data_IF_623528794034
#
_entry.id   IF_623528794034
#
_cell.length_a   1.000
_cell.length_b   1.000
_cell.length_c   1.000
_cell.angle_alpha   90.00
_cell.angle_beta   90.00
_cell.angle_gamma   90.00
#
_symmetry.space_group_name_H-M   'P 1'
#
loop_
_entity.id
_entity.type
_entity.pdbx_description
1 polymer ?
#
# COMPACT_ATOMS: atom_id res chain seq x y z
N UNK A 1 -33.96 -18.60 -5.92
CA UNK A 1 -33.54 -16.84 -6.21
C UNK A 1 -33.97 -16.32 -5.30
N UNK A 2 -33.17 -15.35 -4.41
CA UNK A 2 -33.39 -14.71 -3.24
C UNK A 2 -34.07 -13.27 -3.66
N UNK A 3 -33.25 -12.36 -4.65
CA UNK A 3 -33.68 -11.09 -5.41
C UNK A 3 -33.69 -11.20 -6.63
N UNK A 4 -34.98 -11.63 -7.15
CA UNK A 4 -35.18 -12.23 -8.55
C UNK A 4 -35.09 -10.64 -9.53
N UNK A 5 -34.28 -10.40 -10.13
CA UNK A 5 -33.91 -9.07 -11.23
C UNK A 5 -34.24 -9.33 -12.75
N UNK A 6 -34.87 -8.50 -13.50
CA UNK A 6 -35.12 -8.72 -14.64
C UNK A 6 -33.84 -7.97 -16.04
N UNK A 7 -33.21 -8.23 -16.34
CA UNK A 7 -32.31 -7.15 -17.77
C UNK A 7 -32.61 -6.88 -18.63
N UNK A 8 -32.32 -6.81 -19.98
CA UNK A 8 -32.91 -5.64 -20.70
C UNK A 8 -33.46 -6.66 -21.72
N UNK A 9 -32.65 -8.06 -21.69
CA UNK A 9 -33.39 -9.32 -22.49
C UNK A 9 -34.57 -10.14 -21.89
N UNK A 10 -35.26 -9.77 -21.04
CA UNK A 10 -36.28 -9.84 -20.34
C UNK A 10 -35.81 -11.41 -19.54
N UNK A 11 -34.53 -11.77 -19.51
CA UNK A 11 -34.27 -13.07 -18.60
C UNK A 11 -34.28 -12.31 -17.18
N UNK A 12 -34.76 -13.15 -15.91
CA UNK A 12 -34.67 -12.82 -14.87
C UNK A 12 -33.90 -13.71 -14.12
N UNK A 13 -32.92 -13.39 -13.25
CA UNK A 13 -31.93 -13.88 -12.67
C UNK A 13 -32.00 -13.28 -10.97
N UNK A 14 -31.22 -14.51 -10.22
CA UNK A 14 -30.74 -13.59 -9.13
C UNK A 14 -29.68 -12.47 -9.08
N UNK A 15 -30.02 -11.41 -8.34
CA UNK A 15 -29.22 -10.20 -8.48
C UNK A 15 -28.04 -10.44 -8.46
N UNK A 16 -27.21 -11.16 -7.27
CA UNK A 16 -25.85 -11.57 -6.57
C UNK A 16 -25.76 -12.19 -7.80
N UNK A 17 -25.67 -13.06 -8.52
CA UNK A 17 -25.45 -13.51 -9.52
C UNK A 17 -25.27 -13.10 -10.86
N UNK A 18 -26.17 -12.30 -11.02
CA UNK A 18 -26.25 -11.31 -12.34
C UNK A 18 -25.10 -10.24 -12.30
N UNK A 19 -25.15 -9.94 -10.90
CA UNK A 19 -23.99 -8.19 -10.58
C UNK A 19 -22.74 -9.27 -10.78
N UNK A 20 -22.78 -10.38 -9.83
CA UNK A 20 -21.36 -11.02 -10.26
C UNK A 20 -21.09 -11.02 -11.86
N UNK A 21 -21.83 -11.66 -12.34
CA UNK A 21 -21.42 -11.73 -13.28
C UNK A 21 -20.81 -10.73 -14.73
N UNK A 22 -21.61 -9.43 -14.41
CA UNK A 22 -21.46 -7.95 -14.99
C UNK A 22 -20.58 -7.28 -14.75
N UNK A 23 -20.38 -7.35 -12.92
CA UNK A 23 -19.59 -6.26 -12.73
C UNK A 23 -18.01 -7.29 -11.89
N UNK A 24 -17.71 -8.07 -11.83
CA UNK A 24 -17.32 -8.98 -10.79
C UNK A 24 -16.61 -9.48 -12.46
N UNK A 25 -17.37 -9.96 -13.07
CA UNK A 25 -16.51 -11.06 -14.19
C UNK A 25 -16.32 -10.22 -15.36
N UNK A 26 -16.83 -8.98 -15.79
CA UNK A 26 -16.84 -7.65 -16.19
C UNK A 26 -17.16 -8.54 -17.56
N UNK A 27 -18.51 -9.01 -17.56
CA UNK A 27 -18.81 -9.47 -18.80
C UNK A 27 -19.81 -8.40 -19.66
N UNK A 28 -20.47 -8.35 -20.41
CA UNK A 28 -21.65 -7.16 -20.87
C UNK A 28 -22.25 -8.33 -21.91
N UNK A 29 -22.87 -9.05 -21.52
CA UNK A 29 -23.93 -10.60 -22.35
C UNK A 29 -24.64 -10.79 -20.88
N UNK A 30 -25.98 -10.90 -21.84
CA UNK A 30 -27.09 -12.05 -20.87
C UNK A 30 -26.32 -13.59 -21.12
N UNK A 31 -26.18 -13.77 -19.68
CA UNK A 31 -26.02 -15.38 -19.80
C UNK A 31 -26.72 -16.45 -20.65
N UNK A 32 -27.92 -16.39 -20.68
CA UNK A 32 -28.83 -17.21 -21.50
C UNK A 32 -28.74 -16.63 -22.83
N UNK A 33 -28.97 -15.49 -23.13
CA UNK A 33 -29.32 -15.34 -24.56
C UNK A 33 -28.25 -14.93 -25.46
N UNK A 34 -27.03 -14.86 -24.79
CA UNK A 34 -25.66 -14.26 -24.73
C UNK A 34 -25.60 -13.44 -26.07
N UNK A 35 -26.91 -12.57 -25.93
CA UNK A 35 -26.66 -10.97 -26.50
C UNK A 35 -26.33 -10.29 -25.75
N UNK A 36 -25.67 -9.48 -26.77
CA UNK A 36 -24.93 -7.84 -25.63
C UNK A 36 -26.11 -7.26 -24.86
N UNK A 37 -26.03 -6.35 -23.53
CA UNK A 37 -26.54 -5.70 -23.19
C UNK A 37 -26.94 -4.76 -23.11
N UNK A 38 -27.60 -3.49 -23.92
CA UNK A 38 -27.62 -2.54 -24.03
C UNK A 38 -27.31 -1.60 -22.82
N UNK A 39 -27.84 -1.87 -21.57
CA UNK A 39 -27.56 -1.09 -20.28
C UNK A 39 -27.81 -2.04 -19.39
N UNK A 40 -26.90 -2.26 -18.32
CA UNK A 40 -26.40 -2.83 -17.05
C UNK A 40 -28.17 -2.95 -15.70
N UNK A 41 -28.67 -1.80 -16.17
CA UNK A 41 -30.21 -1.89 -15.48
C UNK A 41 -30.57 -3.20 -14.85
N UNK A 42 -31.03 -3.16 -14.02
CA UNK A 42 -31.48 -4.61 -13.10
C UNK A 42 -33.12 -4.31 -12.75
N UNK A 43 -33.81 -4.26 -13.42
CA UNK A 43 -35.06 -4.15 -13.00
C UNK A 43 -36.03 -5.24 -12.12
N UNK A 44 -36.18 -4.89 -10.79
CA UNK A 44 -36.56 -5.95 -10.11
C UNK A 44 -37.59 -6.39 -10.29
N UNK A 45 -38.01 -7.84 -10.06
CA UNK A 45 -39.01 -8.63 -10.51
C UNK A 45 -39.88 -8.27 -9.86
N UNK A 46 -41.18 -7.75 -9.22
CA UNK A 46 -41.78 -7.95 -8.03
C UNK A 46 -42.79 -8.87 -7.99
N UNK A 47 -42.97 -9.64 -9.26
CA UNK A 47 -44.48 -10.06 -9.13
C UNK A 47 -43.79 -11.54 -8.82
N UNK A 48 -42.63 -12.22 -9.71
CA UNK A 48 -41.71 -13.02 -9.03
C UNK A 48 -41.42 -13.06 -7.67
N UNK A 49 -41.19 -12.29 -7.03
CA UNK A 49 -40.50 -12.04 -5.50
C UNK A 49 -41.58 -12.31 -4.73
N UNK A 50 -42.93 -11.63 -4.90
CA UNK A 50 -44.10 -11.87 -4.27
C UNK A 50 -44.47 -13.47 -4.05
N UNK A 51 -44.32 -14.19 -5.42
CA UNK A 51 -44.61 -15.38 -5.74
C UNK A 51 -43.57 -16.36 -4.71
N UNK A 52 -42.40 -16.11 -4.63
CA UNK A 52 -41.59 -16.48 -3.69
C UNK A 52 -41.98 -16.55 -2.19
N UNK A 53 -41.94 -15.58 -1.88
CA UNK A 53 -42.25 -14.96 -0.31
C UNK A 53 -43.74 -15.79 -0.11
N UNK A 54 -44.55 -15.94 -1.25
CA UNK A 54 -45.79 -16.48 -0.86
C UNK A 54 -45.55 -17.87 -0.56
N UNK A 55 -44.99 -18.90 -1.23
CA UNK A 55 -44.64 -19.67 -1.48
C UNK A 55 -43.59 -20.27 0.03
N UNK A 56 -42.77 -19.16 0.38
CA UNK A 56 -41.95 -19.74 1.45
C UNK A 56 -42.75 -19.97 2.66
N UNK A 57 -43.87 -18.89 2.81
CA UNK A 57 -44.72 -18.55 3.73
C UNK A 57 -45.64 -19.75 4.23
N UNK A 58 -46.15 -20.40 3.03
CA UNK A 58 -47.22 -21.36 2.67
C UNK A 58 -46.28 -22.95 3.22
N UNK A 59 -45.07 -23.23 2.83
CA UNK A 59 -43.73 -24.13 3.17
C UNK A 59 -43.40 -24.11 4.47
N UNK A 60 -43.60 -22.95 5.38
CA UNK A 60 -43.23 -22.36 6.79
C UNK A 60 -43.32 -24.14 8.02
N UNK A 61 -44.53 -24.66 7.68
CA UNK A 61 -43.99 -26.14 8.09
C UNK A 61 -43.51 -27.07 7.62
N UNK A 62 -43.00 -26.86 6.77
CA UNK A 62 -41.91 -27.86 5.98
C UNK A 62 -40.26 -27.39 6.59
N UNK A 63 -40.14 -26.27 7.59
CA UNK A 63 -38.92 -26.18 7.85
C UNK A 63 -38.59 -24.58 7.11
N UNK A 64 -39.35 -24.26 6.10
CA UNK A 64 -39.17 -23.52 4.71
C UNK A 64 -39.18 -22.25 5.30
N UNK A 65 -37.89 -21.21 5.70
CA UNK A 65 -37.65 -20.13 6.17
C UNK A 65 -38.17 -18.97 4.83
N UNK A 66 -38.69 -17.53 5.83
CA UNK A 66 -38.89 -17.23 4.75
C UNK A 66 -37.46 -16.06 4.05
N UNK A 67 -37.57 -15.84 2.63
CA UNK A 67 -36.55 -15.06 2.89
C UNK A 67 -36.83 -13.46 2.47
N UNK A 68 -36.04 -12.67 3.18
CA UNK A 68 -35.68 -11.18 3.94
C UNK A 68 -35.96 -10.17 2.44
N UNK A 69 -36.86 -9.75 2.66
CA UNK A 69 -37.44 -8.45 1.32
C UNK A 69 -35.58 -7.97 0.82
N UNK A 70 -35.36 -7.72 -0.16
CA UNK A 70 -33.98 -7.10 -0.29
C UNK A 70 -34.46 -5.44 -0.04
N UNK A 71 -33.42 -4.78 0.86
CA UNK A 71 -33.66 -3.38 0.78
C UNK A 71 -33.91 -2.78 -0.46
N UNK A 72 -34.80 -1.71 -0.33
CA UNK A 72 -34.92 -0.72 -1.77
C UNK A 72 -33.35 -0.42 -2.28
N UNK A 73 -33.47 -0.74 -3.34
CA UNK A 73 -31.93 0.03 -4.57
C UNK A 73 -31.73 1.80 -3.56
N UNK A 74 -30.54 2.09 -3.65
CA UNK A 74 -30.19 3.49 -3.21
C UNK A 74 -30.50 4.25 -4.37
N UNK A 75 -31.48 4.89 -4.31
CA UNK A 75 -31.30 5.96 -5.56
C UNK A 75 -30.39 7.18 -5.27
N UNK A 76 -29.48 7.66 -6.46
CA UNK A 76 -28.71 8.66 -6.85
C UNK A 76 -29.61 10.07 -5.86
N UNK A 77 -30.36 10.42 -6.72
CA UNK A 77 -31.06 11.73 -5.82
C UNK A 77 -30.88 11.72 -4.64
N UNK A 78 -31.26 10.05 -3.49
CA UNK A 78 -31.27 9.90 -2.10
C UNK A 78 -29.74 10.37 -1.30
N UNK A 79 -28.80 10.04 -2.05
CA UNK A 79 -27.59 10.24 -2.06
C UNK A 79 -27.29 11.92 -2.33
N UNK A 80 -27.31 12.46 -3.27
CA UNK A 80 -27.31 13.78 -3.39
C UNK A 80 -28.13 14.84 -2.47
N UNK A 81 -29.59 14.28 -2.09
CA UNK A 81 -30.19 14.95 -1.03
C UNK A 81 -29.11 14.97 0.34
N UNK A 82 -28.96 13.60 0.73
CA UNK A 82 -28.20 13.37 1.58
C UNK A 82 -26.96 14.33 1.87
N UNK A 83 -25.58 14.20 0.47
CA UNK A 83 -24.52 15.29 0.70
C UNK A 83 -24.94 16.81 0.57
N UNK A 84 -26.24 17.08 0.45
CA UNK A 84 -26.76 18.70 0.03
C UNK A 84 -27.02 18.98 1.47
N UNK A 85 -27.71 18.37 2.11
CA UNK A 85 -27.59 18.78 3.72
C UNK A 85 -26.07 18.75 4.40
N UNK A 86 -25.83 17.95 4.37
CA UNK A 86 -24.26 17.11 5.07
C UNK A 86 -23.81 18.65 4.69
N UNK A 87 -23.71 19.56 3.55
CA UNK A 87 -23.09 20.54 3.08
C UNK A 87 -23.57 21.80 3.73
N UNK A 88 -24.79 21.81 4.17
CA UNK A 88 -25.63 22.83 4.70
C UNK A 88 -25.43 22.75 5.66
N UNK A 89 -25.26 21.38 6.66
CA UNK A 89 -25.29 21.71 8.08
C UNK A 89 -23.98 20.57 8.80
N UNK A 90 -23.19 21.11 9.34
CA UNK A 90 -21.59 20.94 9.58
C UNK A 90 -21.92 19.45 10.39
N UNK A 91 -23.20 19.34 11.38
CA UNK A 91 -23.42 18.59 12.45
C UNK A 91 -24.12 17.50 11.65
N UNK A 92 -24.66 17.21 10.65
CA UNK A 92 -25.10 16.39 9.94
C UNK A 92 -23.90 15.62 9.13
N UNK A 93 -22.59 16.45 9.45
CA UNK A 93 -21.54 15.80 8.53
C UNK A 93 -21.26 14.27 8.69
N UNK A 94 -21.22 13.91 9.73
CA UNK A 94 -20.68 12.66 10.48
C UNK A 94 -21.53 11.84 10.37
N UNK A 95 -22.89 12.22 10.47
CA UNK A 95 -23.71 11.15 10.29
C UNK A 95 -24.18 10.56 8.70
N UNK A 96 -23.99 11.78 8.04
CA UNK A 96 -24.06 11.69 6.41
C UNK A 96 -22.54 10.53 5.94
N UNK A 97 -21.19 10.73 6.50
CA UNK A 97 -20.34 9.84 6.29
C UNK A 97 -20.61 8.44 7.25
N UNK A 98 -21.59 8.49 8.00
CA UNK A 98 -21.31 7.25 8.77
C UNK A 98 -22.60 6.23 7.74
N UNK A 99 -23.59 7.30 7.01
CA UNK A 99 -24.34 6.57 6.25
C UNK A 99 -23.96 6.06 4.91
N UNK A 100 -23.53 6.83 4.20
CA UNK A 100 -22.12 6.48 3.15
C UNK A 100 -21.69 5.48 3.40
N UNK A 101 -20.58 5.25 4.63
CA UNK A 101 -19.89 3.73 4.84
C UNK A 101 -20.57 2.90 4.78
N UNK A 102 -21.93 2.88 5.29
CA UNK A 102 -23.01 1.77 5.33
C UNK A 102 -23.55 1.39 3.71
N UNK A 103 -23.76 2.56 2.92
CA UNK A 103 -24.01 1.85 1.91
C UNK A 103 -22.89 1.46 0.97
N UNK A 104 -21.63 1.60 1.53
CA UNK A 104 -20.65 1.31 0.34
C UNK A 104 -20.26 -0.11 0.87
N UNK A 105 -20.80 -0.47 2.11
CA UNK A 105 -20.51 -1.89 2.30
C UNK A 105 -21.47 -2.80 1.80
N UNK A 106 -22.61 -2.67 1.26
CA UNK A 106 -23.68 -2.99 0.89
C UNK A 106 -23.14 -3.73 -0.34
N UNK A 107 -22.51 -3.31 -1.21
CA UNK A 107 -21.94 -4.29 -2.46
C UNK A 107 -21.23 -3.12 -3.45
N UNK A 108 -20.68 -3.43 -4.70
CA UNK A 108 -20.07 -2.99 -5.41
C UNK A 108 -21.02 -1.74 -6.95
N UNK A 109 -22.07 -2.27 -6.66
CA UNK A 109 -23.03 -1.55 -7.30
C UNK A 109 -23.70 -0.20 -6.52
N UNK A 110 -23.67 -0.14 -5.57
CA UNK A 110 -24.13 1.10 -4.26
C UNK A 110 -22.60 2.05 -4.46
N UNK A 111 -20.63 1.20 -4.38
CA UNK A 111 -19.94 2.16 -5.15
C UNK A 111 -19.76 2.89 -6.14
N UNK A 112 -20.17 1.89 -7.10
CA UNK A 112 -20.82 3.32 -8.51
C UNK A 112 -21.27 4.24 -8.42
N UNK A 113 -22.64 4.09 -7.91
CA UNK A 113 -23.86 4.95 -7.35
C UNK A 113 -23.41 5.89 -6.51
N UNK A 114 -22.81 5.99 -5.36
CA UNK A 114 -21.78 6.60 -4.76
C UNK A 114 -21.08 7.53 -5.67
N UNK A 115 -19.94 7.08 -6.31
CA UNK A 115 -19.22 7.87 -7.37
C UNK A 115 -20.18 8.70 -8.41
N UNK A 116 -20.89 7.96 -8.90
CA UNK A 116 -21.73 8.86 -9.77
C UNK A 116 -22.80 9.97 -9.11
N UNK A 117 -22.93 9.86 -7.83
CA UNK A 117 -23.70 11.04 -7.19
C UNK A 117 -22.63 12.25 -6.71
N UNK A 118 -21.36 11.76 -6.79
CA UNK A 118 -20.54 13.20 -6.45
C UNK A 118 -19.77 12.84 -5.28
N UNK A 119 -19.98 11.89 -4.37
CA UNK A 119 -19.79 11.25 -3.20
C UNK A 119 -17.91 11.86 -3.11
N UNK A 120 -17.35 11.07 -4.13
CA UNK A 120 -15.53 11.25 -4.11
C UNK A 120 -15.31 12.64 -4.00
N UNK A 121 -15.63 13.64 -4.35
CA UNK A 121 -15.29 15.32 -4.10
C UNK A 121 -15.95 15.74 -3.11
N UNK A 122 -17.04 15.35 -2.47
CA UNK A 122 -17.30 15.56 -1.09
C UNK A 122 -16.99 14.91 0.29
N UNK A 123 -15.91 13.70 0.02
CA UNK A 123 -15.17 13.11 0.88
C UNK A 123 -13.67 13.87 0.89
N UNK A 124 -13.05 14.16 -0.41
CA UNK A 124 -11.89 14.68 -0.42
C UNK A 124 -12.17 16.59 -0.13
N UNK A 125 -12.78 17.18 0.07
CA UNK A 125 -13.82 18.50 0.32
C UNK A 125 -13.47 17.98 2.18
N UNK A 126 -14.08 17.50 2.49
CA UNK A 126 -14.33 17.06 3.64
C UNK A 126 -13.35 16.93 4.49
N UNK A 127 -12.21 16.55 4.36
CA UNK A 127 -10.62 15.93 4.41
C UNK A 127 -10.02 16.93 4.31
N UNK A 128 -10.21 17.77 3.98
CA UNK A 128 -9.61 19.31 3.47
C UNK A 128 -9.62 20.34 4.61
N UNK A 129 -9.68 20.06 6.33
CA UNK A 129 -9.53 20.64 7.12
C UNK A 129 -8.58 21.79 7.09
N UNK A 130 -9.01 23.58 7.44
CA UNK A 130 -8.00 24.45 7.37
C UNK A 130 -7.88 23.92 8.58
N UNK A 131 -8.36 23.80 9.74
CA UNK A 131 -8.60 24.37 11.27
C UNK A 131 -7.80 22.56 12.27
N UNK A 132 -7.02 23.55 13.22
CA UNK A 132 -6.45 21.73 13.87
C UNK A 132 -7.55 21.67 15.23
N UNK A 133 -9.02 22.09 14.72
CA UNK A 133 -9.82 21.80 15.67
C UNK A 133 -10.28 19.53 15.89
N UNK A 134 -10.10 19.35 17.02
CA UNK A 134 -10.33 17.80 17.31
C UNK A 134 -12.10 17.45 16.30
N UNK A 135 -12.92 18.46 16.58
CA UNK A 135 -14.06 17.53 15.55
C UNK A 135 -13.71 17.76 14.24
N UNK A 136 -12.69 18.50 13.31
CA UNK A 136 -12.42 18.16 12.40
C UNK A 136 -11.04 16.97 11.93
N UNK A 137 -10.42 16.76 12.63
CA UNK A 137 -9.94 15.44 13.10
C UNK A 137 -10.82 14.06 12.75
N UNK A 138 -11.59 14.11 13.90
CA UNK A 138 -13.03 13.11 13.63
C UNK A 138 -13.34 12.69 12.37
N UNK A 139 -13.86 13.97 11.68
CA UNK A 139 -14.31 13.88 10.43
C UNK A 139 -13.55 13.68 8.78
N UNK A 140 -12.18 13.78 9.10
CA UNK A 140 -11.15 13.29 8.03
C UNK A 140 -11.03 11.85 7.85
N UNK A 141 -11.08 11.20 9.29
CA UNK A 141 -10.98 9.81 9.75
C UNK A 141 -12.47 9.13 9.52
N UNK A 142 -13.76 9.64 9.36
CA UNK A 142 -14.35 8.81 8.96
C UNK A 142 -14.60 9.21 6.83
N UNK A 143 -14.21 10.02 6.85
CA UNK A 143 -13.87 10.57 5.45
C UNK A 143 -13.23 9.62 4.61
N UNK A 144 -11.94 8.97 5.10
CA UNK A 144 -10.91 8.51 4.49
C UNK A 144 -11.32 7.17 4.73
N UNK A 145 -12.18 6.48 5.75
CA UNK A 145 -12.21 5.05 5.85
C UNK A 145 -13.41 4.63 4.20
N UNK A 146 -13.92 5.85 4.17
CA UNK A 146 -15.08 5.86 3.22
C UNK A 146 -14.30 5.52 1.85
N UNK A 147 -13.57 6.66 2.11
CA UNK A 147 -12.71 6.84 0.45
C UNK A 147 -11.66 5.78 0.18
N UNK A 148 -11.16 4.95 1.08
CA UNK A 148 -10.67 3.70 1.08
C UNK A 148 -11.26 2.51 0.63
N UNK A 149 -12.27 2.53 1.51
CA UNK A 149 -13.93 1.66 0.90
C UNK A 149 -14.01 1.33 -0.74
N UNK A 150 -14.22 2.53 -1.39
CA UNK A 150 -14.48 3.00 -2.61
C UNK A 150 -14.35 2.23 -3.37
N UNK A 151 -12.32 2.11 -3.02
CA UNK A 151 -11.64 1.17 -3.95
C UNK A 151 -11.73 2.16 -5.74
N UNK A 152 -10.94 3.45 -5.36
CA UNK A 152 -10.95 3.82 -7.11
C UNK A 152 -10.07 3.38 -7.85
N UNK A 153 -10.40 4.03 -9.04
CA UNK A 153 -9.68 3.55 -10.27
C UNK A 153 -8.37 4.51 -9.97
N UNK A 154 -7.60 4.02 -10.96
CA UNK A 154 -5.95 4.74 -11.18
C UNK A 154 -6.30 6.11 -11.71
N UNK A 155 -7.63 5.80 -13.12
CA UNK A 155 -8.05 7.03 -13.62
C UNK A 155 -8.28 8.37 -12.85
N UNK A 156 -9.31 7.66 -11.76
CA UNK A 156 -9.78 8.78 -10.77
C UNK A 156 -8.76 9.03 -9.08
N UNK A 157 -7.76 7.71 -9.39
CA UNK A 157 -7.00 8.34 -8.60
C UNK A 157 -5.78 9.78 -8.75
N UNK A 158 -5.45 9.74 -10.46
CA UNK A 158 -4.72 10.08 -11.03
C UNK A 158 -5.56 11.66 -10.95
N UNK A 159 -7.02 11.48 -11.73
CA UNK A 159 -7.66 12.84 -11.68
C UNK A 159 -7.54 13.86 -10.27
N UNK A 160 -8.01 13.13 -8.99
CA UNK A 160 -7.75 13.88 -8.08
C UNK A 160 -6.23 14.43 -7.33
N UNK A 161 -5.39 13.80 -7.88
CA UNK A 161 -3.82 14.30 -7.71
C UNK A 161 -3.76 15.53 -8.95
N UNK A 162 -4.36 15.96 -9.98
CA UNK A 162 -3.91 16.49 -10.49
C UNK A 162 -4.89 17.80 -11.08
N UNK A 163 -6.02 18.06 -9.80
CA UNK A 163 -6.76 18.93 -9.51
C UNK A 163 -6.41 19.46 -8.02
N UNK A 164 -5.81 20.98 -8.46
CA UNK A 164 -5.34 21.84 -7.70
C UNK A 164 -6.32 22.02 -6.34
N UNK A 165 -7.23 22.26 -6.79
CA UNK A 165 -8.36 22.19 -5.63
C UNK A 165 -8.65 21.67 -4.67
N UNK A 166 -8.23 19.98 -5.22
CA UNK A 166 -8.40 18.93 -3.86
C UNK A 166 -7.83 18.80 -3.22
N UNK A 167 -6.05 19.37 -2.84
CA UNK A 167 -5.30 19.28 -2.67
C UNK A 167 -4.78 17.56 -1.64
N UNK A 168 -5.07 16.78 -2.40
CA UNK A 168 -5.52 15.28 -1.84
C UNK A 168 -4.09 15.26 -1.48
N UNK A 169 -3.12 15.23 -1.75
CA UNK A 169 -2.19 14.66 -1.08
C UNK A 169 -1.52 15.32 0.23
N UNK A 170 -2.16 16.53 0.16
CA UNK A 170 -2.14 17.44 1.12
C UNK A 170 -2.99 16.83 2.78
N UNK A 171 -4.13 16.51 1.74
CA UNK A 171 -5.09 15.98 2.72
C UNK A 171 -4.78 14.30 3.80
N UNK A 172 -3.93 13.74 3.15
CA UNK A 172 -3.68 12.32 2.90
C UNK A 172 -2.62 12.30 4.18
N UNK A 173 -2.14 13.32 3.84
CA UNK A 173 -0.45 14.16 4.46
C UNK A 173 -1.18 14.25 6.53
N UNK A 174 -2.16 15.47 6.09
CA UNK A 174 -2.97 15.87 7.42
C UNK A 174 -3.40 14.74 8.14
N UNK A 175 -4.24 13.10 7.60
CA UNK A 175 -4.65 12.23 8.32
C UNK A 175 -3.15 11.55 8.57
N UNK A 176 -2.14 11.45 7.92
CA UNK A 176 -1.07 10.80 8.41
C UNK A 176 -0.46 11.14 9.95
N UNK A 177 -0.61 12.64 9.58
CA UNK A 177 0.08 13.07 10.73
C UNK A 177 -0.72 13.82 12.38
N UNK A 178 -2.27 13.48 12.09
CA UNK A 178 -3.15 13.72 13.69
C UNK A 178 -4.08 12.67 13.62
N UNK A 179 -4.10 11.46 12.10
CA UNK A 179 -5.02 10.66 12.38
C UNK A 179 -5.06 9.39 13.56
N UNK A 180 -5.86 8.45 14.10
CA UNK A 180 -5.45 7.44 14.67
C UNK A 180 -4.60 6.72 13.80
N UNK A 181 -4.50 5.28 14.45
CA UNK A 181 -3.78 3.98 13.77
C UNK A 181 -4.48 3.52 12.41
N UNK A 182 -6.08 3.54 12.31
CA UNK A 182 -6.78 2.78 11.05
C UNK A 182 -6.49 3.97 10.31
N UNK A 183 -7.04 5.33 10.45
CA UNK A 183 -6.97 5.93 10.00
C UNK A 183 -5.52 6.52 8.48
N UNK A 184 -4.74 6.60 9.64
CA UNK A 184 -3.28 6.57 9.32
C UNK A 184 -2.84 5.28 8.27
N UNK A 185 -3.11 3.91 9.06
CA UNK A 185 -3.22 2.89 7.45
C UNK A 185 -4.16 3.12 6.17
N UNK A 186 -5.36 3.57 6.32
CA UNK A 186 -5.77 4.13 4.89
C UNK A 186 -5.24 5.11 4.05
N UNK A 187 -5.01 6.10 5.27
CA UNK A 187 -4.08 6.96 4.26
C UNK A 187 -2.36 6.49 3.67
N UNK A 188 -2.21 5.62 4.08
CA UNK A 188 -0.74 5.35 3.55
C UNK A 188 -0.85 4.07 2.63
N UNK A 189 -2.06 3.94 2.41
CA UNK A 189 -2.43 3.00 1.59
C UNK A 189 -3.02 3.84 0.08
N UNK A 190 -4.23 4.46 0.53
CA UNK A 190 -4.42 5.45 -0.96
C UNK A 190 -3.05 6.64 -1.09
N UNK A 191 -2.04 6.91 -0.44
CA UNK A 191 -0.84 7.54 -0.87
C UNK A 191 0.24 6.75 -1.94
N UNK A 192 0.36 4.97 -1.44
CA UNK A 192 0.93 4.26 -2.11
C UNK A 192 0.12 4.34 -3.73
N UNK A 193 -0.84 4.06 -3.81
CA UNK A 193 -2.06 4.19 -4.92
C UNK A 193 -1.57 5.67 -5.61
N UNK A 194 -2.00 6.71 -5.02
CA UNK A 194 -1.67 7.97 -5.27
C UNK A 194 -0.29 8.12 -6.38
N UNK A 195 0.61 7.96 -5.31
CA UNK A 195 2.17 8.15 -6.19
C UNK A 195 2.09 6.93 -7.36
N UNK A 196 1.58 6.00 -7.04
CA UNK A 196 1.80 5.31 -8.35
C UNK A 196 1.26 5.36 -9.81
N UNK A 197 0.27 7.03 -9.74
CA UNK A 197 -0.15 7.54 -11.04
C UNK A 197 0.38 8.88 -11.31
N UNK A 198 1.32 9.17 -10.02
CA UNK A 198 1.65 10.39 -10.27
C UNK A 198 2.75 10.91 -11.05
N UNK A 199 2.29 12.02 -11.96
CA UNK A 199 3.34 12.48 -12.48
C UNK A 199 4.91 12.98 -11.88
N UNK A 200 5.69 13.40 -12.73
CA UNK A 200 7.50 13.23 -12.48
C UNK A 200 7.56 13.95 -11.42
N UNK A 201 6.88 15.91 -11.95
CA UNK A 201 6.94 16.53 -11.21
C UNK A 201 6.26 16.22 -9.71
N UNK A 202 5.25 15.48 -9.22
CA UNK A 202 4.71 14.94 -7.65
C UNK A 202 5.71 14.24 -6.75
N UNK A 203 6.33 13.18 -7.70
CA UNK A 203 7.55 12.61 -6.96
C UNK A 203 8.69 13.01 -7.05
N UNK A 204 8.77 14.41 -7.56
CA UNK A 204 10.31 15.20 -7.19
C UNK A 204 9.81 15.61 -5.82
N UNK A 205 8.47 16.36 -5.40
CA UNK A 205 8.30 17.17 -4.93
C UNK A 205 7.80 17.02 -3.61
N UNK A 206 8.10 15.73 -3.18
CA UNK A 206 7.70 15.46 -1.86
C UNK A 206 8.79 16.03 -0.72
N UNK A 207 7.59 16.47 0.50
CA UNK A 207 8.79 17.42 1.32
C UNK A 207 9.08 16.54 2.33
N UNK A 208 10.17 16.52 3.27
CA UNK A 208 10.75 16.18 4.27
C UNK A 208 9.77 15.50 5.46
N UNK A 209 8.61 16.69 5.86
CA UNK A 209 7.85 15.82 7.07
C UNK A 209 6.95 14.75 6.16
N UNK A 210 6.43 14.25 4.75
CA UNK A 210 5.93 13.09 4.14
C UNK A 210 7.08 11.62 5.00
N UNK A 211 8.21 12.16 4.48
CA UNK A 211 8.68 11.04 4.90
C UNK A 211 9.08 10.77 6.34
N UNK A 212 8.72 11.74 7.33
CA UNK A 212 8.75 11.49 9.29
C UNK A 212 7.26 10.80 9.09
N UNK A 213 6.35 10.91 8.88
CA UNK A 213 5.13 10.18 9.27
C UNK A 213 5.23 9.10 8.26
N UNK A 214 6.04 9.10 7.22
CA UNK A 214 6.02 7.38 6.62
C UNK A 214 7.11 6.70 7.68
N UNK A 215 7.38 7.12 7.85
CA UNK A 215 8.89 6.15 9.19
C UNK A 215 8.03 5.82 10.36
N UNK A 216 7.25 6.93 10.78
CA UNK A 216 6.05 6.94 11.81
C UNK A 216 5.57 5.84 11.90
N UNK A 217 4.50 5.66 10.68
CA UNK A 217 3.71 4.67 10.43
C UNK A 217 4.28 3.03 10.56
N UNK A 218 6.19 2.80 9.66
CA UNK A 218 6.79 1.72 9.55
C UNK A 218 6.91 1.25 11.31
N UNK A 219 7.52 2.36 11.89
CA UNK A 219 7.50 2.42 13.58
C UNK A 219 6.45 2.05 14.27
N UNK A 220 5.21 2.45 14.13
CA UNK A 220 3.90 1.98 14.56
C UNK A 220 3.89 0.52 14.97
N UNK A 221 4.59 -0.03 13.34
CA UNK A 221 3.84 -1.51 12.52
C UNK A 221 2.34 -1.71 12.87
N UNK A 222 1.39 -0.58 12.55
CA UNK A 222 -0.04 -0.56 12.40
C UNK A 222 -0.48 -1.77 12.24
N UNK A 223 0.00 -2.42 10.77
CA UNK A 223 -0.97 -3.15 10.18
C UNK A 223 0.14 -3.47 8.92
N UNK A 224 -0.09 -4.95 9.16
CA UNK A 224 1.00 -5.55 7.44
C UNK A 224 0.69 -5.08 6.09
N UNK A 225 -0.41 -4.85 6.17
CA UNK A 225 -0.87 -3.80 4.72
C UNK A 225 -0.26 -3.00 4.77
N UNK A 226 -0.26 -1.83 6.04
CA UNK A 226 0.27 -0.50 6.10
C UNK A 226 1.94 -0.61 5.58
N UNK A 227 2.72 -1.28 6.86
CA UNK A 227 3.76 -1.76 6.59
C UNK A 227 4.40 -1.80 5.12
N UNK A 228 3.86 -2.53 4.47
CA UNK A 228 4.15 -3.25 3.07
C UNK A 228 3.92 -2.30 2.47
N UNK A 229 2.87 -1.15 2.25
CA UNK A 229 2.11 -0.40 1.57
C UNK A 229 3.18 1.24 1.27
N UNK A 230 4.01 1.33 2.72
CA UNK A 230 4.96 2.45 3.52
C UNK A 230 6.06 1.93 2.87
N UNK A 231 6.21 0.40 3.01
CA UNK A 231 7.50 -0.04 1.86
C UNK A 231 7.55 -0.13 0.73
N UNK A 232 6.73 -0.09 0.10
CA UNK A 232 6.98 -0.18 -1.04
C UNK A 232 6.34 1.27 -1.71
N UNK A 233 5.95 2.38 -1.11
CA UNK A 233 5.41 3.80 -1.00
C UNK A 233 7.17 4.25 -1.31
N UNK A 234 8.22 4.34 -0.15
CA UNK A 234 9.12 4.77 -0.24
C UNK A 234 10.48 4.02 -1.02
N UNK A 235 10.24 3.07 -1.90
CA UNK A 235 10.90 2.30 -2.74
C UNK A 235 10.67 2.70 -4.26
N UNK A 236 9.52 3.55 -4.09
CA UNK A 236 8.79 4.00 -5.84
C UNK A 236 9.64 5.37 -5.02
N UNK A 237 10.10 6.27 -4.15
CA UNK A 237 10.14 7.79 -3.53
C UNK A 237 11.97 7.94 -3.71
N UNK A 238 12.58 6.47 -3.16
CA UNK A 238 14.13 6.67 -2.89
C UNK A 238 14.82 6.62 -4.38
N UNK A 239 14.21 6.41 -5.92
CA UNK A 239 15.18 6.49 -6.94
C UNK A 239 15.20 7.76 -7.55
N UNK A 240 14.25 9.11 -6.65
CA UNK A 240 14.80 10.53 -6.98
C UNK A 240 15.69 10.82 -6.09
N UNK A 241 17.00 11.23 -6.59
CA UNK A 241 18.18 11.35 -5.48
C UNK A 241 17.83 12.64 -4.78
N UNK A 242 17.01 13.20 -4.51
CA UNK A 242 16.51 15.19 -3.77
C UNK A 242 15.92 14.03 -2.29
N UNK A 243 14.93 12.78 -2.93
CA UNK A 243 14.38 11.80 -2.03
C UNK A 243 14.86 11.25 -1.03
N UNK A 244 16.31 10.69 -1.15
CA UNK A 244 17.36 10.13 -0.71
C UNK A 244 17.74 10.57 0.55
N UNK A 245 18.11 11.96 0.33
CA UNK A 245 18.22 13.10 1.19
C UNK A 245 16.99 13.48 2.19
N UNK A 246 16.05 14.14 2.30
CA UNK A 246 14.95 14.10 2.55
C UNK A 246 14.58 12.94 3.61
N UNK A 247 15.09 11.55 3.06
CA UNK A 247 14.31 10.35 3.19
C UNK A 247 15.36 9.93 4.81
N UNK A 248 16.62 10.14 4.56
CA UNK A 248 17.52 10.16 5.36
C UNK A 248 17.40 11.23 6.72
N UNK A 249 16.78 12.41 6.33
CA UNK A 249 16.72 13.68 7.58
C UNK A 249 15.47 12.84 7.88
N UNK A 250 13.95 12.59 7.75
CA UNK A 250 13.40 12.38 8.00
C UNK A 250 13.72 10.87 8.67
N UNK A 251 14.38 10.32 9.25
CA UNK A 251 15.09 9.29 9.91
C UNK A 251 14.59 7.68 9.50
N UNK A 252 14.82 8.06 8.19
CA UNK A 252 14.89 6.19 7.01
C UNK A 252 15.89 5.55 7.23
N UNK A 253 16.96 5.79 7.87
CA UNK A 253 17.70 4.91 7.59
C UNK A 253 17.68 3.90 9.09
N UNK A 254 17.22 4.69 10.47
CA UNK A 254 17.74 3.90 11.54
C UNK A 254 16.29 3.59 11.47
N UNK A 255 14.97 3.77 11.02
CA UNK A 255 13.62 2.83 11.10
C UNK A 255 13.92 1.70 10.32
N UNK A 256 14.62 1.79 9.07
CA UNK A 256 14.58 0.43 8.24
C UNK A 256 15.68 -0.47 8.56
N UNK A 257 16.77 -0.22 9.38
CA UNK A 257 17.76 -0.80 10.22
C UNK A 257 17.01 -2.10 10.80
N UNK A 258 16.54 -1.16 11.78
CA UNK A 258 15.67 -1.67 13.49
C UNK A 258 14.33 -2.61 12.69
N UNK A 259 13.81 -2.08 11.63
CA UNK A 259 12.45 -2.74 11.07
C UNK A 259 13.09 -4.28 10.62
N UNK A 260 14.52 -4.07 9.95
CA UNK A 260 15.25 -5.08 9.05
C UNK A 260 15.57 -5.94 10.65
N UNK A 261 16.11 -5.85 11.30
CA UNK A 261 16.21 -6.67 12.37
C UNK A 261 15.25 -7.49 12.82
N UNK A 262 13.85 -7.21 13.02
CA UNK A 262 13.01 -7.85 13.66
C UNK A 262 12.13 -8.75 12.37
N UNK A 263 12.63 -8.44 10.86
CA UNK A 263 11.67 -8.56 10.23
C UNK A 263 12.34 -10.30 9.67
N UNK A 264 10.76 -11.47 9.85
CA UNK A 264 11.23 -12.57 9.41
C UNK A 264 10.91 -13.03 7.69
N UNK A 265 9.80 -12.20 7.55
CA UNK A 265 8.97 -12.40 5.91
C UNK A 265 9.44 -11.83 4.85
N UNK A 266 9.51 -12.81 4.10
CA UNK A 266 10.67 -12.55 2.61
C UNK A 266 10.58 -11.18 1.79
N UNK A 267 9.21 -10.83 1.77
CA UNK A 267 9.23 -9.94 0.76
C UNK A 267 9.25 -8.16 1.89
N UNK A 268 9.27 -8.35 2.77
CA UNK A 268 9.30 -6.93 3.99
C UNK A 268 10.75 -7.14 3.52
N UNK A 269 11.84 -8.02 4.13
CA UNK A 269 12.86 -8.18 4.38
C UNK A 269 13.64 -7.59 2.60
N UNK A 270 12.83 -7.80 1.82
CA UNK A 270 13.13 -7.80 -0.07
C UNK A 270 13.40 -6.09 -0.03
N UNK A 271 11.96 -5.52 0.22
CA UNK A 271 11.61 -3.98 0.48
C UNK A 271 12.66 -3.39 1.26
N UNK A 272 12.76 -3.53 2.19
CA UNK A 272 13.91 -2.79 3.43
C UNK A 272 15.19 -2.84 2.71
N UNK A 273 15.88 -4.15 2.39
CA UNK A 273 17.41 -4.06 1.64
C UNK A 273 17.02 -3.07 0.66
N UNK A 274 16.18 -2.82 -0.61
CA UNK A 274 15.77 -2.00 -1.89
C UNK A 274 15.97 -0.50 -1.10
N UNK A 275 15.40 -0.50 -0.27
CA UNK A 275 15.38 1.36 -0.06
C UNK A 275 16.59 1.50 0.97
N UNK A 276 17.13 0.53 1.66
CA UNK A 276 18.36 0.69 2.16
C UNK A 276 19.39 1.21 1.30
N UNK A 277 19.58 -0.07 0.10
CA UNK A 277 20.28 0.20 -1.22
C UNK A 277 20.20 1.43 -1.72
N UNK A 278 19.13 2.10 -2.18
CA UNK A 278 18.60 3.47 -2.74
C UNK A 278 19.33 4.31 -2.12
N UNK A 279 19.53 4.26 -0.31
CA UNK A 279 19.67 5.25 0.09
C UNK A 279 20.94 5.29 0.52
N UNK A 280 21.78 4.75 0.35
CA UNK A 280 23.23 4.08 0.43
C UNK A 280 23.76 5.06 -1.15
N UNK A 281 22.96 5.11 -2.41
CA UNK A 281 23.31 5.98 -3.38
C UNK A 281 23.78 7.40 -3.27
N UNK A 282 23.37 7.56 -1.62
CA UNK A 282 23.74 9.09 -1.22
C UNK A 282 25.03 9.17 -0.31
N UNK A 283 25.74 10.21 -0.50
CA UNK A 283 27.06 10.43 1.03
C UNK A 283 26.34 10.37 2.24
N UNK A 284 24.53 11.15 2.19
CA UNK A 284 24.11 11.38 3.64
C UNK A 284 23.78 10.18 4.17
N UNK A 285 23.14 9.21 2.82
CA UNK A 285 22.90 7.90 3.38
C UNK A 285 23.92 6.77 3.89
N UNK A 286 24.97 6.85 3.24
CA UNK A 286 25.54 6.09 3.80
C UNK A 286 26.34 6.45 5.03
N UNK A 287 26.65 7.95 5.43
CA UNK A 287 26.94 8.00 6.91
C UNK A 287 25.80 7.87 7.70
N UNK A 288 24.72 8.00 7.77
CA UNK A 288 23.96 7.73 8.38
C UNK A 288 23.28 6.38 9.10
N UNK A 289 23.99 5.18 7.59
CA UNK A 289 23.81 3.58 7.52
C UNK A 289 24.87 3.48 8.78
N UNK A 290 26.04 4.06 8.62
CA UNK A 290 27.63 3.94 9.34
C UNK A 290 27.56 4.44 11.01
N UNK A 291 26.75 4.80 11.17
CA UNK A 291 26.14 5.81 12.34
C UNK A 291 25.43 4.63 13.15
N UNK A 292 24.35 3.75 12.73
CA UNK A 292 23.83 2.99 13.17
C UNK A 292 25.32 1.29 13.68
N UNK A 293 25.24 1.29 14.90
CA UNK A 293 26.44 0.68 15.17
C UNK A 293 25.85 -1.01 14.93
N UNK A 294 25.29 -1.44 13.95
CA UNK A 294 24.42 -3.16 13.75
C UNK A 294 24.49 -3.22 12.55
N UNK A 295 24.08 -1.99 11.64
CA UNK A 295 23.84 -2.08 10.62
C UNK A 295 24.77 -3.05 9.19
N UNK A 296 25.96 -3.43 9.41
CA UNK A 296 27.08 -3.82 8.87
C UNK A 296 26.37 -5.92 8.94
N UNK A 297 26.24 -5.51 10.36
CA UNK A 297 25.78 -7.19 10.82
C UNK A 297 24.58 -7.21 10.55
N UNK A 298 23.19 -6.72 10.75
CA UNK A 298 22.11 -6.50 10.02
C UNK A 298 21.87 -7.15 8.40
N UNK A 299 22.65 -6.13 7.75
CA UNK A 299 22.52 -6.52 6.34
C UNK A 299 23.35 -8.07 5.67
N UNK A 300 24.83 -8.30 6.51
CA UNK A 300 25.28 -9.21 6.23
C UNK A 300 24.68 -10.48 6.57
N UNK A 301 23.88 -10.15 7.52
CA UNK A 301 22.96 -11.72 8.09
C UNK A 301 22.01 -12.15 7.06
N UNK A 302 21.28 -10.88 6.49
CA UNK A 302 20.37 -11.62 5.72
C UNK A 302 20.73 -11.63 4.12
N UNK A 303 22.28 -11.30 3.52
CA UNK A 303 22.50 -11.93 2.78
C UNK A 303 22.59 -13.60 2.71
N UNK A 304 22.57 -14.42 1.30
CA UNK A 304 22.41 -16.06 1.51
C UNK A 304 21.02 -16.62 2.42
N UNK A 305 20.41 -16.17 3.03
CA UNK A 305 19.74 -16.36 4.13
C UNK A 305 18.21 -15.76 3.58
N UNK A 306 17.96 -14.71 2.88
CA UNK A 306 16.21 -14.59 2.86
C UNK A 306 16.01 -14.73 1.15
N UNK A 307 16.72 -14.21 0.09
CA UNK A 307 16.19 -14.23 -1.29
C UNK A 307 17.62 -14.23 -1.90
N UNK A 308 17.33 -14.21 -3.73
CA UNK A 308 18.59 -13.87 -4.13
C UNK A 308 18.33 -12.23 -4.88
N UNK A 309 17.05 -11.55 -4.44
CA UNK A 309 17.15 -10.06 -4.25
C UNK A 309 17.78 -9.82 -3.12
N UNK A 310 17.57 -10.33 -2.33
CA UNK A 310 17.74 -9.83 -0.39
C UNK A 310 19.72 -9.93 -0.94
N UNK A 311 20.24 -10.76 -0.79
CA UNK A 311 21.47 -11.01 -1.50
C UNK A 311 22.55 -10.31 -1.67
N UNK A 312 21.56 -10.08 -3.37
CA UNK A 312 22.13 -8.35 -4.35
C UNK A 312 21.64 -7.68 -3.75
N UNK A 313 21.05 -7.19 -2.90
CA UNK A 313 20.71 -5.50 -2.59
C UNK A 313 21.70 -5.35 -1.35
N UNK A 314 21.62 -6.66 -0.24
CA UNK A 314 22.63 -6.68 0.70
C UNK A 314 24.04 -6.40 0.37
N UNK A 315 24.62 -7.03 -0.95
CA UNK A 315 26.01 -7.10 -1.53
C UNK A 315 26.17 -5.96 -2.13
N UNK A 316 24.89 -4.98 -2.64
CA UNK A 316 25.32 -3.56 -3.05
C UNK A 316 25.67 -2.47 -1.93
N UNK A 317 24.82 -2.80 -0.94
CA UNK A 317 24.87 -2.17 -0.04
C UNK A 317 26.35 -1.87 1.11
N UNK A 318 26.65 -3.24 0.96
CA UNK A 318 28.54 -3.51 1.04
C UNK A 318 28.99 -3.00 0.47
N UNK A 319 29.27 -3.00 -0.92
CA UNK A 319 29.88 -2.65 -2.21
C UNK A 319 30.03 -1.36 -1.96
N UNK A 320 28.61 -0.23 -1.59
CA UNK A 320 28.56 0.98 -1.68
C UNK A 320 29.39 1.57 -0.42
N UNK A 321 29.45 1.02 0.95
CA UNK A 321 30.16 1.65 1.94
C UNK A 321 31.12 1.05 1.41
N UNK A 322 32.04 0.26 1.18
CA UNK A 322 33.15 0.06 1.13
C UNK A 322 34.20 0.46 0.21
N UNK A 323 33.53 1.25 -1.08
CA UNK A 323 34.31 2.33 -1.82
C UNK A 323 34.08 3.70 -1.26
N UNK A 324 32.99 3.52 -0.49
CA UNK A 324 33.07 5.61 -0.97
C UNK A 324 33.08 5.45 0.84
N UNK A 325 32.93 4.71 1.78
CA UNK A 325 32.82 5.18 3.10
C UNK A 325 33.57 4.69 4.49
N UNK A 326 34.35 3.39 3.65
CA UNK A 326 35.08 2.46 4.12
C UNK A 326 36.40 3.16 4.96
N UNK A 327 36.77 2.87 6.44
CA UNK A 327 37.32 3.38 7.00
C UNK A 327 37.92 2.13 8.09
N UNK A 328 39.34 2.09 8.69
CA UNK A 328 39.98 1.10 9.69
C UNK A 328 38.65 0.48 9.97
N UNK A 329 37.88 1.09 10.82
CA UNK A 329 36.95 0.95 11.67
C UNK A 329 35.83 -0.33 11.07
N UNK A 330 35.80 0.20 10.16
CA UNK A 330 34.36 -0.54 9.08
C UNK A 330 34.61 -1.53 8.57
N UNK A 331 36.22 -1.51 8.36
CA UNK A 331 36.79 -2.96 7.54
C UNK A 331 37.19 -3.95 8.89
N UNK A 332 37.04 -3.84 9.81
CA UNK A 332 37.54 -4.47 10.86
C UNK A 332 36.06 -4.75 11.52
N UNK A 333 34.89 -3.78 11.73
CA UNK A 333 33.55 -4.97 11.91
C UNK A 333 33.42 -5.71 10.56
N UNK A 334 33.36 -5.35 9.71
CA UNK A 334 32.93 -5.99 8.52
C UNK A 334 33.80 -7.49 8.77
N UNK A 335 34.67 -7.82 9.40
CA UNK A 335 35.51 -8.66 10.11
C UNK A 335 34.85 -9.67 10.84
N UNK A 336 34.50 -8.84 12.03
CA UNK A 336 34.08 -9.00 13.26
C UNK A 336 32.58 -10.03 13.28
N UNK A 337 32.02 -9.31 12.45
CA UNK A 337 30.78 -10.03 12.23
C UNK A 337 30.45 -10.72 11.18
N UNK A 338 31.03 -11.53 10.33
CA UNK A 338 31.28 -12.40 9.59
C UNK A 338 31.02 -12.20 8.04
N UNK A 339 30.95 -10.50 7.58
CA UNK A 339 30.28 -10.05 6.29
C UNK A 339 31.74 -10.76 5.73
N UNK A 340 32.81 -10.17 5.64
CA UNK A 340 34.35 -10.81 4.93
C UNK A 340 33.98 -12.33 4.56
N UNK A 341 33.58 -13.43 5.35
CA UNK A 341 33.20 -14.74 4.88
C UNK A 341 31.82 -15.18 4.43
N UNK A 342 30.98 -14.04 4.21
CA UNK A 342 30.20 -14.05 3.39
C UNK A 342 30.19 -13.67 1.91
N UNK A 343 30.72 -12.65 2.05
CA UNK A 343 31.40 -12.18 0.71
C UNK A 343 32.12 -13.13 0.15
N UNK A 344 32.71 -13.96 0.46
CA UNK A 344 33.61 -15.09 0.07
C UNK A 344 32.41 -16.45 -0.51
N UNK A 345 31.79 -16.95 0.65
CA UNK A 345 30.60 -17.91 0.31
C UNK A 345 29.69 -17.20 -1.01
N UNK A 346 29.38 -16.21 -1.08
CA UNK A 346 28.38 -15.13 -2.20
C UNK A 346 29.35 -15.72 -3.53
N UNK A 347 30.21 -15.84 -3.68
CA UNK A 347 31.42 -16.35 -4.75
C UNK A 347 31.12 -18.26 -5.24
N UNK A 348 31.07 -18.81 -4.10
CA UNK A 348 30.88 -19.83 -4.37
C UNK A 348 29.64 -20.46 -4.38
N UNK A 349 28.53 -20.05 -4.06
CA UNK A 349 27.06 -20.55 -4.47
C UNK A 349 26.46 -19.81 -5.59
N UNK A 350 25.26 -20.68 -6.06
CA UNK A 350 24.77 -19.93 -6.93
C UNK A 350 23.80 -18.72 -6.55
N UNK A 351 24.41 -17.53 -7.36
CA UNK A 351 24.27 -16.54 -6.83
C UNK A 351 24.66 -15.45 -8.89
N UNK A 352 23.98 -14.58 -9.18
CA UNK A 352 24.07 -13.50 -10.27
C UNK A 352 25.48 -13.25 -10.42
N UNK A 353 26.09 -13.18 -11.32
CA UNK A 353 27.56 -13.22 -12.25
C UNK A 353 27.49 -11.70 -11.50
N UNK A 354 26.87 -10.61 -11.97
CA UNK A 354 26.26 -8.83 -11.13
C UNK A 354 26.99 -9.63 -9.88
N UNK A 355 26.21 -10.08 -9.10
CA UNK A 355 26.21 -9.96 -7.37
C UNK A 355 27.83 -10.90 -7.34
N UNK A 356 28.12 -11.24 -7.77
CA UNK A 356 29.67 -12.49 -7.69
C UNK A 356 30.37 -11.50 -8.20
N UNK A 357 31.01 -10.58 -8.74
CA UNK A 357 31.65 -9.51 -9.74
C UNK A 357 31.97 -8.82 -8.40
N UNK A 358 30.84 -7.80 -7.88
CA UNK A 358 30.35 -7.28 -7.34
C UNK A 358 31.48 -7.53 -5.41
N UNK A 359 30.86 -8.79 -5.53
CA UNK A 359 31.65 -9.28 -4.04
C UNK A 359 33.18 -9.24 -4.13
N UNK A 360 33.63 -10.04 -5.44
CA UNK A 360 34.98 -10.28 -6.34
C UNK A 360 35.53 -8.96 -5.88
N UNK A 361 35.63 -7.78 -6.25
CA UNK A 361 35.91 -6.03 -6.22
C UNK A 361 35.56 -5.65 -5.00
N UNK A 362 34.82 -6.10 -3.92
CA UNK A 362 35.40 -5.40 -2.76
C UNK A 362 36.29 -6.58 -1.71
N UNK A 363 36.47 -7.65 -2.54
CA UNK A 363 37.36 -8.50 -1.11
C UNK A 363 38.88 -7.78 -2.27
N UNK A 364 38.48 -7.52 -3.52
CA UNK A 364 40.26 -7.39 -3.77
C UNK A 364 40.41 -5.86 -3.52
N UNK A 365 39.09 -4.68 -3.41
CA UNK A 365 39.71 -3.40 -2.40
C UNK A 365 40.27 -3.31 -1.81
N UNK A 366 39.96 -4.31 -0.57
CA UNK A 366 40.26 -4.23 1.22
C UNK A 366 41.22 -5.85 1.49
N UNK A 367 41.86 -6.11 0.34
CA UNK A 367 42.53 -7.55 0.17
C UNK A 367 43.92 -7.60 1.60
N UNK A 368 44.31 -6.24 1.56
CA UNK A 368 45.42 -5.71 2.70
C UNK A 368 45.15 -6.02 3.89
N UNK A 369 43.84 -5.81 4.52
CA UNK A 369 43.55 -5.78 5.59
C UNK A 369 42.70 -7.23 5.75
N UNK A 370 42.11 -7.88 4.78
CA UNK A 370 41.22 -9.27 5.01
C UNK A 370 42.23 -10.96 4.40
N UNK A 371 43.30 -10.37 4.33
CA UNK A 371 43.72 -12.18 3.58
C UNK A 371 44.52 -12.37 4.11
N UNK A 372 44.78 -12.03 5.65
CA UNK A 372 45.24 -12.30 6.55
C UNK A 372 44.46 -12.86 7.85
N UNK A 373 42.99 -12.94 7.97
CA UNK A 373 42.32 -12.25 8.79
C UNK A 373 41.68 -13.83 9.19
N UNK A 374 41.81 -13.99 10.71
CA UNK A 374 41.54 -15.67 11.02
C UNK A 374 39.82 -15.27 11.45
N UNK A 375 38.94 -14.44 10.80
CA UNK A 375 37.93 -14.32 10.71
C UNK A 375 37.45 -15.11 9.55
N UNK A 376 38.13 -15.12 8.56
CA UNK A 376 37.71 -15.84 7.32
C UNK A 376 38.02 -17.73 7.57
N UNK A 377 37.34 -18.56 7.49
CA UNK A 377 37.04 -20.26 7.64
C UNK A 377 38.23 -20.59 6.50
N UNK A 378 39.05 -21.40 6.68
CA UNK A 378 40.41 -21.83 6.22
C UNK A 378 39.29 -22.60 4.89
N UNK A 379 38.34 -23.20 4.49
CA UNK A 379 37.29 -23.55 3.58
C UNK A 379 37.33 -22.59 2.43
N UNK A 380 37.24 -21.22 3.16
CA UNK A 380 36.63 -19.85 2.30
C UNK A 380 37.81 -19.32 1.95
N UNK A 381 39.21 -19.43 2.20
CA UNK A 381 40.83 -19.14 1.81
C UNK A 381 40.90 -19.23 0.38
N UNK A 382 40.58 -20.17 0.04
CA UNK A 382 40.62 -20.35 -1.53
C UNK A 382 39.80 -19.74 -2.43
N UNK A 383 38.69 -19.58 -1.97
CA UNK A 383 38.23 -18.57 -2.95
C UNK A 383 38.24 -16.94 -2.82
N UNK A 384 38.91 -16.78 -1.50
CA UNK A 384 39.53 -15.30 -1.91
C UNK A 384 40.40 -14.52 -2.98
N UNK A 385 40.33 -13.64 -3.17
CA UNK A 385 40.42 -13.80 -4.46
C UNK A 385 42.06 -12.70 -4.74
#
# INVERSE_FOLDING_TARGET
MRDPVTVCTGITYDRENIERWLFSCKNNTCPVTKQCLLNHDLTPNHTLRRLIQSWCTLNASLGVERIPTPKSPIDRTQIVKLLTEAKRFPEKQLKCLTRLRSIAFEGQRNKTCLESAGVIEFLVSTMKSNNTQEDSTVLSEAAIEVLFHLNLSEARVKALINNEEFHFIESLFHVLRLGNYQSRAFATMLLRSAFEVADPIQLISVKTALFVEIMRVLRDQISQQASKAALKLIVELFPWGRNRIKGVEGGAVLVLVELLLGASERRTCELILIALDQLCGCAEGRAELLNHGAEVAIVSKKILRVSHVASDRGVRILASICRYSANARVLHEMLQVGAVSKLCLVLQVNCSLKTKERAKAILQLHSVVWKNSPCIPVPLLSSYP
#
